data_IF_294030650551
#
_entry.id   IF_294030650551
#
_cell.length_a   1.000
_cell.length_b   1.000
_cell.length_c   1.000
_cell.angle_alpha   90.00
_cell.angle_beta   90.00
_cell.angle_gamma   90.00
#
_symmetry.space_group_name_H-M   'P 1'
#
loop_
_entity.id
_entity.type
_entity.pdbx_description
1 polymer ?
#
# COMPACT_ATOMS: atom_id res chain seq x y z
N UNK A 1 17.85 -9.62 36.42
CA UNK A 1 17.49 -10.45 34.78
C UNK A 1 16.90 -9.04 33.95
N UNK A 2 17.45 -7.92 32.79
CA UNK A 2 17.14 -7.38 32.36
C UNK A 2 17.27 -7.01 31.16
N UNK A 3 17.44 -8.52 30.17
CA UNK A 3 17.58 -8.70 28.72
C UNK A 3 16.48 -9.25 27.75
N UNK A 4 15.93 -9.81 27.94
CA UNK A 4 14.53 -10.55 26.88
C UNK A 4 14.14 -9.32 26.19
N UNK A 5 14.02 -8.00 27.18
CA UNK A 5 12.90 -6.88 26.43
C UNK A 5 13.50 -6.59 24.95
N UNK A 6 15.02 -6.33 25.02
CA UNK A 6 15.58 -5.61 24.26
C UNK A 6 15.70 -6.29 23.10
N UNK A 7 15.69 -7.85 23.28
CA UNK A 7 15.86 -8.81 21.80
C UNK A 7 14.46 -8.73 21.18
N UNK A 8 13.68 -8.32 22.16
CA UNK A 8 11.90 -8.78 21.12
C UNK A 8 12.02 -7.37 20.44
N UNK A 9 12.12 -6.66 20.91
CA UNK A 9 12.17 -4.56 20.57
C UNK A 9 12.32 -5.20 19.06
N UNK A 10 14.21 -5.10 19.36
CA UNK A 10 14.98 -5.34 18.21
C UNK A 10 14.77 -6.42 16.50
N UNK A 11 13.49 -7.62 17.12
CA UNK A 11 13.35 -8.50 16.14
C UNK A 11 12.00 -8.01 15.46
N UNK A 12 11.12 -6.72 16.37
CA UNK A 12 9.54 -6.24 16.19
C UNK A 12 10.27 -5.28 15.12
N UNK A 13 11.42 -3.91 15.48
CA UNK A 13 11.41 -3.51 14.69
C UNK A 13 12.01 -3.78 13.59
N UNK A 14 12.49 -4.36 13.34
CA UNK A 14 13.56 -5.24 12.37
C UNK A 14 12.42 -5.78 11.19
N UNK A 15 11.45 -6.32 12.07
CA UNK A 15 9.84 -6.89 11.13
C UNK A 15 9.41 -5.86 10.57
N UNK A 16 9.13 -4.95 11.53
CA UNK A 16 8.11 -3.40 11.29
C UNK A 16 9.25 -3.30 9.86
N UNK A 17 10.26 -2.75 9.71
CA UNK A 17 11.10 -2.12 8.65
C UNK A 17 10.99 -2.99 7.05
N UNK A 18 11.27 -4.54 7.75
CA UNK A 18 10.97 -5.37 6.61
C UNK A 18 9.43 -5.01 5.78
N UNK A 19 8.38 -5.45 6.53
CA UNK A 19 7.08 -5.40 6.03
C UNK A 19 6.82 -3.74 4.92
N UNK A 20 7.47 -2.98 6.23
CA UNK A 20 7.32 -1.37 5.56
C UNK A 20 7.80 -1.09 4.35
N UNK A 21 9.21 -1.45 3.63
CA UNK A 21 9.89 -1.35 2.76
C UNK A 21 9.46 -2.40 1.67
N UNK A 22 8.94 -3.40 1.93
CA UNK A 22 8.25 -4.62 0.87
C UNK A 22 7.20 -3.94 0.34
N UNK A 23 6.10 -3.29 1.59
CA UNK A 23 4.90 -2.58 1.13
C UNK A 23 5.56 -1.18 0.03
N UNK A 24 6.03 -0.26 0.57
CA UNK A 24 6.72 0.68 -0.12
C UNK A 24 7.16 0.40 -1.57
N UNK A 25 7.60 -0.78 -1.89
CA UNK A 25 8.25 -1.47 -2.82
C UNK A 25 6.78 -1.75 -3.66
N UNK A 26 6.28 -2.89 -3.41
CA UNK A 26 4.55 -2.77 -3.44
C UNK A 26 4.04 -1.90 -4.54
N UNK A 27 3.62 -0.99 -3.48
CA UNK A 27 3.05 0.28 -4.30
C UNK A 27 3.83 0.99 -5.27
N UNK A 28 5.09 1.18 -5.05
CA UNK A 28 6.19 1.91 -6.54
C UNK A 28 5.73 0.70 -7.75
N UNK A 29 5.45 -0.44 -7.54
CA UNK A 29 5.62 -1.78 -8.52
C UNK A 29 4.40 -1.30 -8.87
N UNK A 30 3.22 -1.42 -8.36
CA UNK A 30 2.08 -0.79 -8.72
C UNK A 30 2.01 0.03 -9.46
N UNK A 31 2.24 1.51 -8.92
CA UNK A 31 2.18 2.50 -9.75
C UNK A 31 3.00 2.73 -11.23
N UNK A 32 4.09 1.74 -11.03
CA UNK A 32 5.10 1.22 -12.26
C UNK A 32 4.24 1.01 -13.00
N UNK A 33 3.73 -0.18 -12.79
CA UNK A 33 2.77 -0.99 -13.78
C UNK A 33 1.70 -0.06 -14.28
N UNK A 34 0.82 0.41 -13.63
CA UNK A 34 -0.16 1.33 -14.20
C UNK A 34 0.36 2.40 -15.18
N UNK A 35 1.49 2.36 -15.69
CA UNK A 35 2.11 2.93 -16.84
C UNK A 35 2.62 2.20 -17.76
N UNK A 36 2.87 0.85 -18.00
CA UNK A 36 3.09 -0.30 -18.78
C UNK A 36 1.86 -0.41 -19.36
N UNK A 37 1.42 0.33 -20.31
CA UNK A 37 0.67 -0.20 -21.91
C UNK A 37 0.67 -0.79 -22.73
N UNK A 38 2.21 -1.49 -22.47
CA UNK A 38 2.68 -2.46 -23.39
C UNK A 38 1.57 -3.71 -23.45
N UNK A 39 0.61 -3.90 -24.20
CA UNK A 39 0.10 -5.07 -24.94
C UNK A 39 -0.88 -6.04 -23.95
N UNK A 40 -1.60 -5.13 -23.38
CA UNK A 40 -2.68 -5.45 -22.50
C UNK A 40 -3.83 -6.05 -23.41
N UNK A 41 -4.38 -6.95 -23.04
CA UNK A 41 -5.77 -7.89 -23.59
C UNK A 41 -6.68 -6.73 -23.42
N UNK A 42 -7.69 -5.99 -24.35
CA UNK A 42 -8.49 -5.05 -24.25
C UNK A 42 -9.42 -4.90 -23.14
N UNK A 43 -9.52 -6.38 -22.63
CA UNK A 43 -10.08 -6.68 -20.77
C UNK A 43 -9.47 -5.85 -19.42
N UNK A 44 -8.02 -5.30 -20.03
CA UNK A 44 -6.90 -5.31 -19.22
C UNK A 44 -6.53 -3.73 -19.27
N UNK A 45 -7.41 -3.08 -20.04
CA UNK A 45 -6.83 -1.33 -20.40
C UNK A 45 -7.91 -1.28 -19.24
N UNK A 46 -9.02 -1.29 -19.39
CA UNK A 46 -9.95 -0.49 -18.38
C UNK A 46 -9.61 -0.52 -16.47
N UNK A 47 -8.71 -1.88 -16.36
CA UNK A 47 -8.22 -1.87 -15.10
C UNK A 47 -6.96 -1.07 -15.33
N UNK A 48 -6.05 -0.73 -16.35
CA UNK A 48 -5.08 -0.17 -16.37
C UNK A 48 -5.45 1.54 -15.92
N UNK A 49 -6.13 1.78 -16.92
CA UNK A 49 -6.86 3.61 -16.44
C UNK A 49 -7.36 3.85 -14.66
N UNK A 50 -7.57 2.53 -14.11
CA UNK A 50 -7.65 2.59 -12.74
C UNK A 50 -6.76 2.63 -12.10
N UNK A 51 -5.93 2.06 -12.50
CA UNK A 51 -4.47 2.14 -11.48
C UNK A 51 -3.80 3.11 -12.00
N UNK A 52 -3.69 3.61 -13.24
CA UNK A 52 -3.38 4.76 -13.38
C UNK A 52 -3.59 6.01 -12.95
N UNK A 53 -5.22 5.80 -12.93
CA UNK A 53 -6.17 7.07 -11.84
C UNK A 53 -5.53 7.15 -10.20
N UNK A 54 -5.17 6.40 -9.78
CA UNK A 54 -4.58 5.99 -8.06
C UNK A 54 -3.45 5.77 -8.00
N UNK A 55 -2.42 6.05 -9.29
CA UNK A 55 -1.33 6.46 -9.08
C UNK A 55 -0.60 7.28 -8.37
N UNK A 56 -0.80 8.39 -8.55
CA UNK A 56 -0.23 9.48 -7.18
C UNK A 56 -0.88 9.31 -5.68
N UNK A 57 -2.01 8.70 -5.63
CA UNK A 57 -2.44 8.26 -3.98
C UNK A 57 -1.51 7.53 -3.86
N UNK A 58 -0.96 6.22 -4.54
CA UNK A 58 0.00 5.25 -4.10
C UNK A 58 1.38 5.34 -4.36
N UNK A 59 1.71 6.73 -4.63
CA UNK A 59 3.12 6.95 -4.49
C UNK A 59 3.13 8.28 -3.37
N UNK A 60 2.07 8.69 -3.19
CA UNK A 60 1.98 9.81 -2.10
C UNK A 60 1.92 8.62 -0.37
N UNK A 61 1.20 7.42 -0.53
CA UNK A 61 1.10 6.58 0.41
C UNK A 61 2.52 6.00 0.08
N UNK A 62 2.72 5.40 -0.62
CA UNK A 62 4.37 4.89 -0.88
C UNK A 62 5.65 6.12 0.18
N UNK A 63 5.22 7.45 0.21
CA UNK A 63 6.45 8.61 0.89
C UNK A 63 6.24 8.22 2.17
N UNK A 64 4.60 8.17 2.46
CA UNK A 64 3.93 8.50 3.97
C UNK A 64 4.99 7.08 4.47
N UNK A 65 4.33 5.92 3.95
CA UNK A 65 5.09 4.91 4.54
C UNK A 65 6.26 4.72 4.93
N UNK A 66 7.47 5.19 3.29
CA UNK A 66 8.78 5.60 4.03
C UNK A 66 9.42 6.14 5.08
N UNK A 67 8.36 7.27 5.33
CA UNK A 67 8.66 8.22 6.43
C UNK A 67 8.05 7.55 8.25
N UNK A 68 7.07 6.79 7.90
CA UNK A 68 6.66 6.69 9.22
C UNK A 68 7.34 5.38 9.98
N UNK A 69 7.45 5.48 11.17
CA UNK A 69 8.56 4.89 12.00
C UNK A 69 8.06 3.76 12.75
N UNK A 70 6.93 4.01 12.99
CA UNK A 70 6.14 2.83 13.45
C UNK A 70 4.37 3.00 12.95
N UNK A 71 4.31 2.55 11.44
CA UNK A 71 3.00 2.72 11.23
C UNK A 71 1.59 2.13 11.62
N UNK A 72 0.81 1.79 11.64
CA UNK A 72 -0.35 1.32 12.31
C UNK A 72 -0.76 0.10 11.78
N UNK A 73 -0.56 -1.60 12.36
CA UNK A 73 -0.94 -2.57 11.55
C UNK A 73 -2.25 -2.78 10.74
N UNK A 74 -2.96 -1.94 11.81
CA UNK A 74 -4.33 -2.46 10.81
C UNK A 74 -4.30 -1.66 9.61
N UNK A 75 -3.72 -0.12 9.31
CA UNK A 75 -3.71 0.20 8.14
C UNK A 75 -2.80 0.02 7.43
N UNK A 76 -1.61 -0.71 7.65
CA UNK A 76 -0.33 -1.45 6.91
C UNK A 76 -1.20 -3.34 6.50
N UNK A 77 -1.76 -4.10 7.39
CA UNK A 77 -2.69 -4.80 6.39
C UNK A 77 -3.76 -4.33 5.54
N UNK A 78 -4.25 -3.56 5.28
CA UNK A 78 -5.86 -3.44 4.69
C UNK A 78 -4.83 -2.96 3.52
N UNK A 79 -4.12 -2.35 3.58
CA UNK A 79 -3.20 -1.76 2.68
C UNK A 79 -2.33 -2.79 1.73
N UNK A 80 -1.89 -3.97 2.31
CA UNK A 80 -1.51 -4.79 2.02
C UNK A 80 -2.59 -5.71 1.15
N UNK A 81 -3.50 -6.04 1.58
CA UNK A 81 -5.09 -6.41 1.27
C UNK A 81 -5.66 -5.82 -0.06
N UNK A 82 -5.89 -4.70 -0.20
CA UNK A 82 -5.87 -3.86 -1.40
C UNK A 82 -4.62 -3.80 -2.78
N UNK A 83 -3.58 -4.18 -2.05
CA UNK A 83 -2.60 -4.11 -2.77
C UNK A 83 -1.96 -5.37 -3.77
N UNK A 84 -2.65 -6.79 -2.74
CA UNK A 84 -2.62 -8.06 -2.88
C UNK A 84 -2.79 -8.45 -4.33
N UNK A 85 -1.78 -8.95 -5.66
CA UNK A 85 -2.24 -9.17 -6.66
C UNK A 85 -3.23 -10.24 -7.24
N UNK A 86 -3.95 -10.95 -6.50
CA UNK A 86 -4.95 -11.67 -6.63
C UNK A 86 -5.97 -11.68 -7.05
N UNK A 87 -6.62 -12.08 -8.10
CA UNK A 87 -7.91 -12.03 -8.77
C UNK A 87 -9.42 -11.34 -7.80
N UNK A 88 -9.00 -11.01 -6.70
CA UNK A 88 -9.95 -10.20 -5.87
C UNK A 88 -9.05 -8.63 -5.35
N UNK A 89 -8.12 -8.71 -5.60
CA UNK A 89 -7.89 -7.46 -5.47
C UNK A 89 -8.45 -5.76 -6.12
N UNK A 90 -9.11 -5.35 -5.08
CA UNK A 90 -9.71 -4.45 -5.17
C UNK A 90 -9.10 -3.03 -6.31
N UNK A 91 -7.92 -3.03 -6.85
CA UNK A 91 -7.21 -2.41 -7.54
C UNK A 91 -7.57 -2.85 -8.84
N UNK A 92 -7.84 -4.27 -9.46
CA UNK A 92 -7.42 -5.45 -10.36
C UNK A 92 -9.11 -5.82 -10.67
N UNK A 93 -9.59 -5.32 -9.84
CA UNK A 93 -11.63 -5.97 -9.55
C UNK A 93 -12.21 -4.49 -10.55
N UNK A 94 -12.78 -5.28 -11.69
CA UNK A 94 -13.35 -3.57 -12.09
C UNK A 94 -15.16 -3.64 -11.22
N UNK A 95 -15.26 -4.70 -10.57
CA UNK A 95 -16.88 -4.64 -10.22
C UNK A 95 -16.75 -3.61 -8.89
N UNK A 96 -15.54 -2.81 -8.57
CA UNK A 96 -15.39 -2.34 -7.63
C UNK A 96 -15.73 -0.74 -8.21
N UNK A 97 -16.00 0.55 -8.46
CA UNK A 97 -15.86 1.33 -8.59
C UNK A 97 -14.91 2.33 -7.94
N UNK A 98 -14.34 3.29 -9.13
CA UNK A 98 -12.86 3.91 -8.69
C UNK A 98 -13.20 5.09 -7.73
N UNK A 99 -14.32 5.59 -7.69
CA UNK A 99 -14.49 6.08 -6.69
C UNK A 99 -14.75 5.60 -4.93
N UNK A 100 -14.72 4.38 -5.30
CA UNK A 100 -14.58 3.58 -3.93
C UNK A 100 -13.29 3.40 -3.85
N UNK A 101 -12.66 2.73 -4.58
CA UNK A 101 -11.03 3.08 -4.87
C UNK A 101 -10.35 3.78 -3.99
N UNK A 102 -10.52 5.05 -4.35
CA UNK A 102 -10.48 6.32 -3.93
C UNK A 102 -10.93 7.08 -2.56
N UNK A 103 -11.97 6.60 -2.14
CA UNK A 103 -12.50 6.73 -1.03
C UNK A 103 -11.64 5.61 0.09
N UNK A 104 -11.54 4.52 -0.19
CA UNK A 104 -10.25 3.60 0.66
C UNK A 104 -8.86 4.30 0.93
N UNK A 105 -8.17 4.68 -0.61
CA UNK A 105 -6.81 5.36 -0.51
C UNK A 105 -6.83 6.52 0.67
N UNK A 106 -7.94 7.14 -0.10
CA UNK A 106 -7.91 8.68 1.13
C UNK A 106 -8.25 8.13 2.84
N UNK A 107 -8.96 7.04 3.04
CA UNK A 107 -8.99 6.51 4.50
C UNK A 107 -8.09 6.54 4.72
N UNK A 108 -7.11 5.53 4.18
CA UNK A 108 -6.03 4.71 4.47
C UNK A 108 -5.16 5.82 4.93
N UNK A 109 -5.07 6.77 3.89
CA UNK A 109 -4.08 8.21 3.97
C UNK A 109 -4.23 8.83 5.26
N UNK A 110 -5.34 9.01 5.59
CA UNK A 110 -6.05 9.92 6.81
C UNK A 110 -5.41 9.13 8.37
N UNK A 111 -5.64 7.65 8.22
CA UNK A 111 -4.93 6.65 9.18
C UNK A 111 -3.70 6.72 9.14
N UNK A 112 -2.87 6.83 7.97
CA UNK A 112 -1.27 6.75 8.42
C UNK A 112 -0.93 8.42 8.63
N UNK A 113 -1.31 9.35 8.30
CA UNK A 113 -1.15 10.20 8.82
C UNK A 113 -1.34 10.95 9.93
N UNK A 114 -2.30 10.30 10.55
CA UNK A 114 -3.15 10.84 11.87
C UNK A 114 -2.43 9.75 12.78
N UNK A 115 -1.69 8.57 12.48
CA UNK A 115 -0.69 7.78 13.41
C UNK A 115 0.63 8.32 13.49
N UNK A 116 1.11 8.89 13.22
CA UNK A 116 2.46 10.04 12.74
C UNK A 116 2.27 11.06 14.39
N UNK A 117 3.38 10.47 15.34
CA UNK A 117 3.58 11.28 16.77
C UNK A 117 4.10 12.65 15.72
N UNK A 118 3.95 14.09 16.46
CA UNK A 118 4.04 14.62 15.96
C UNK A 118 5.55 15.48 16.44
#
# INVERSE_FOLDING_TARGET
>A
MKTRVGALERWHQHRVERNRRALVQLLRRTADRAHDTARLPHRREALHYRAAAVRTPLLELAAILEHAHDPDRASVAELRDLLSNDRDSPLYNAKIPAAELDKALQRIRAELTSSRPA
#
